data_IF_947663398639
#
_entry.id   IF_947663398639
#
_cell.length_a   1.000
_cell.length_b   1.000
_cell.length_c   1.000
_cell.angle_alpha   90.00
_cell.angle_beta   90.00
_cell.angle_gamma   90.00
#
_symmetry.space_group_name_H-M   'P 1'
#
loop_
_entity.id
_entity.type
_entity.pdbx_description
1 polymer ?
#
# COMPACT_ATOMS: atom_id res chain seq x y z
N UNK A 1 -3.57 -13.85 15.24
CA UNK A 1 -2.19 -13.51 15.11
C UNK A 1 -1.79 -12.43 15.74
N UNK A 2 -0.98 -12.34 16.79
CA UNK A 2 -0.45 -11.49 17.21
C UNK A 2 0.20 -9.90 16.24
N UNK A 3 0.19 -8.90 17.12
CA UNK A 3 0.11 -7.37 16.25
C UNK A 3 1.30 -7.62 14.79
N UNK A 4 2.21 -7.82 15.34
CA UNK A 4 3.73 -8.19 14.31
C UNK A 4 3.34 -9.04 13.49
N UNK A 5 2.63 -10.35 13.86
CA UNK A 5 2.63 -11.32 12.16
C UNK A 5 1.82 -10.56 11.88
N UNK A 6 0.76 -9.63 12.22
CA UNK A 6 -0.27 -9.40 11.07
C UNK A 6 0.35 -8.39 9.56
N UNK A 7 1.50 -7.37 10.83
CA UNK A 7 2.63 -6.82 10.09
C UNK A 7 3.22 -7.75 8.67
N UNK A 8 3.82 -8.54 9.28
CA UNK A 8 4.45 -9.50 8.15
C UNK A 8 3.70 -10.37 6.76
N UNK A 9 2.43 -10.67 7.71
CA UNK A 9 1.91 -11.57 6.56
C UNK A 9 1.09 -10.51 6.13
N UNK A 10 0.70 -9.27 6.14
CA UNK A 10 0.29 -7.71 4.98
C UNK A 10 1.50 -8.02 4.16
N UNK A 11 2.48 -7.25 4.40
CA UNK A 11 3.90 -7.12 3.64
C UNK A 11 3.69 -8.33 2.63
N UNK A 12 3.82 -9.67 2.90
CA UNK A 12 4.05 -10.58 2.37
C UNK A 12 3.13 -10.78 1.30
N UNK A 13 1.51 -10.64 1.66
CA UNK A 13 0.03 -10.82 0.64
C UNK A 13 0.24 -9.46 -0.16
N UNK A 14 0.68 -8.55 0.27
CA UNK A 14 0.59 -7.32 -0.61
C UNK A 14 1.93 -7.41 -1.99
N UNK A 15 2.94 -7.98 -1.23
CA UNK A 15 4.17 -8.48 -2.95
C UNK A 15 3.37 -9.22 -3.32
N UNK A 16 2.65 -10.68 -3.14
CA UNK A 16 2.10 -11.51 -4.24
C UNK A 16 1.22 -10.36 -4.68
N UNK A 17 0.52 -9.50 -4.30
CA UNK A 17 -0.72 -8.80 -5.15
C UNK A 17 -0.29 -8.09 -5.87
N UNK A 18 0.67 -7.37 -5.70
CA UNK A 18 1.76 -6.33 -6.71
C UNK A 18 2.48 -7.17 -7.61
N UNK A 19 2.90 -8.58 -7.74
CA UNK A 19 3.13 -9.68 -8.62
C UNK A 19 1.91 -10.23 -10.07
N UNK A 20 0.89 -10.55 -8.89
CA UNK A 20 -0.54 -10.58 -9.66
C UNK A 20 -0.95 -9.25 -10.73
N UNK A 21 -0.40 -7.86 -10.14
CA UNK A 21 -0.63 -7.03 -11.26
C UNK A 21 0.50 -6.66 -12.32
N UNK A 22 1.62 -7.42 -12.32
CA UNK A 22 2.27 -7.42 -13.50
C UNK A 22 3.56 -6.17 -13.30
N UNK A 23 3.94 -6.37 -11.84
CA UNK A 23 5.29 -5.88 -11.48
C UNK A 23 6.13 -6.94 -11.27
N UNK A 24 7.31 -6.36 -10.98
CA UNK A 24 8.72 -7.13 -10.50
C UNK A 24 8.96 -6.36 -9.44
N UNK A 25 8.63 -7.01 -8.16
CA UNK A 25 8.90 -6.96 -6.93
C UNK A 25 10.77 -7.24 -6.28
N UNK A 26 11.10 -6.23 -5.61
CA UNK A 26 12.07 -6.37 -4.63
C UNK A 26 11.85 -6.10 -3.13
N UNK A 27 12.25 -6.79 -2.47
CA UNK A 27 11.90 -7.18 -0.88
C UNK A 27 13.51 -5.77 -0.11
N UNK A 28 12.75 -5.01 1.04
CA UNK A 28 14.06 -5.00 1.88
C UNK A 28 14.07 -6.10 2.66
N UNK A 29 15.28 -5.92 3.23
CA UNK A 29 15.50 -7.49 3.82
C UNK A 29 16.33 -6.73 5.26
N UNK A 30 16.49 -5.09 5.27
CA UNK A 30 16.58 -4.50 6.24
C UNK A 30 15.27 -3.92 7.11
N UNK A 31 15.42 -4.16 8.86
CA UNK A 31 14.35 -4.20 9.07
C UNK A 31 13.85 -2.54 9.63
N UNK A 32 15.14 -1.79 9.30
CA UNK A 32 15.12 0.02 9.23
C UNK A 32 14.40 0.52 8.27
N UNK A 33 14.31 0.27 7.34
CA UNK A 33 14.33 0.62 6.57
C UNK A 33 13.20 1.70 6.31
N UNK A 34 12.89 2.62 5.35
CA UNK A 34 11.70 3.30 4.99
C UNK A 34 10.26 3.26 3.72
N UNK A 35 11.24 1.98 3.14
CA UNK A 35 10.77 1.33 2.15
C UNK A 35 10.58 -0.28 2.62
N UNK A 36 9.01 -0.86 1.97
CA UNK A 36 9.15 -2.49 2.67
C UNK A 36 9.48 -3.27 1.16
N UNK A 37 9.00 -2.82 0.10
CA UNK A 37 9.52 -3.22 -1.09
C UNK A 37 9.39 -1.73 -2.31
N UNK A 38 10.35 -2.13 -3.20
CA UNK A 38 10.24 -1.68 -4.40
C UNK A 38 9.68 -2.46 -5.39
N UNK A 39 8.73 -1.84 -6.45
CA UNK A 39 8.27 -2.56 -7.53
C UNK A 39 7.82 -2.04 -8.83
N UNK A 40 8.45 -2.68 -9.95
CA UNK A 40 8.68 -2.18 -11.08
C UNK A 40 7.81 -2.52 -12.29
N UNK A 41 7.07 -1.90 -12.90
CA UNK A 41 5.60 -2.46 -13.53
C UNK A 41 6.72 -2.65 -15.00
N UNK A 42 6.05 -4.26 -15.56
CA UNK A 42 6.86 -4.93 -16.36
C UNK A 42 6.92 -4.89 -17.48
N UNK A 43 5.80 -3.34 -18.05
CA UNK A 43 5.45 -3.10 -19.29
C UNK A 43 5.87 -1.85 -19.28
N UNK A 44 5.39 -0.51 -18.11
CA UNK A 44 5.86 0.89 -18.25
C UNK A 44 7.52 1.02 -17.67
N UNK A 45 8.21 0.22 -17.40
CA UNK A 45 8.93 0.14 -16.57
C UNK A 45 9.00 1.35 -14.79
N UNK A 46 7.43 1.92 -14.90
CA UNK A 46 7.69 2.59 -13.56
C UNK A 46 7.99 2.26 -12.69
N UNK A 47 8.79 2.90 -11.87
CA UNK A 47 9.46 2.24 -10.24
C UNK A 47 8.76 2.81 -8.95
N UNK A 48 8.10 2.24 -8.50
CA UNK A 48 7.43 2.82 -7.40
C UNK A 48 7.94 1.92 -6.16
N UNK A 49 8.19 3.56 -5.39
CA UNK A 49 8.74 2.94 -3.71
C UNK A 49 7.04 2.10 -3.18
N UNK A 50 7.34 1.28 -2.26
CA UNK A 50 5.82 0.97 -1.31
C UNK A 50 6.06 0.81 0.06
N UNK A 51 5.32 1.09 0.99
CA UNK A 51 5.24 1.05 2.43
C UNK A 51 3.46 0.36 2.67
N UNK A 52 3.70 -0.85 2.95
CA UNK A 52 2.42 -1.53 3.34
C UNK A 52 2.30 -1.51 5.15
N UNK A 53 0.78 -1.11 4.69
CA UNK A 53 -0.05 -1.23 5.93
C UNK A 53 -1.51 -1.95 5.83
N UNK A 54 -1.57 -2.36 7.30
CA UNK A 54 -2.74 -3.40 7.48
C UNK A 54 -4.13 -2.41 7.50
N UNK A 55 -4.91 -2.78 6.62
CA UNK A 55 -6.21 -1.46 6.78
C UNK A 55 -6.68 -2.13 8.22
N UNK A 56 -7.19 -1.11 9.09
CA UNK A 56 -8.14 -1.54 10.08
C UNK A 56 -9.53 -0.69 9.94
N UNK A 57 -10.72 -1.63 9.94
CA UNK A 57 -12.20 -0.50 10.17
C UNK A 57 -11.78 -0.14 11.68
N UNK A 58 -12.56 1.62 12.02
CA UNK A 58 -12.70 1.90 12.80
C UNK A 58 -14.31 2.27 12.88
N UNK A 59 -15.07 2.64 14.07
CA UNK A 59 -16.66 2.83 14.30
C UNK A 59 -16.90 4.07 12.87
N UNK A 60 -15.90 4.71 12.54
CA UNK A 60 -15.90 5.96 11.79
C UNK A 60 -15.78 5.74 10.27
N UNK A 61 -14.99 4.39 9.74
CA UNK A 61 -14.89 4.02 9.03
C UNK A 61 -13.24 3.41 8.37
N UNK A 62 -12.05 4.25 7.58
CA UNK A 62 -10.95 3.62 6.90
C UNK A 62 -10.29 4.20 8.77
N UNK A 63 -9.33 3.55 8.67
CA UNK A 63 -8.04 4.32 9.30
C UNK A 63 -7.28 4.68 8.30
N UNK A 64 -6.74 6.24 8.46
CA UNK A 64 -6.06 6.79 7.67
C UNK A 64 -4.42 6.33 7.78
N UNK A 65 -3.80 5.72 7.44
CA UNK A 65 -1.84 5.93 7.51
C UNK A 65 -1.54 7.28 6.66
N UNK A 66 -0.38 7.38 7.64
CA UNK A 66 0.07 8.26 6.80
C UNK A 66 1.82 8.28 6.86
N UNK A 67 2.56 8.91 6.04
CA UNK A 67 4.12 8.54 5.88
C UNK A 67 4.19 9.40 6.88
N UNK A 68 4.69 9.13 8.43
CA UNK A 68 5.33 10.01 9.21
C UNK A 68 6.57 9.94 9.06
N UNK A 69 7.54 9.69 8.31
CA UNK A 69 8.89 9.93 8.15
C UNK A 69 8.96 10.81 6.82
N UNK A 70 9.65 12.06 6.95
CA UNK A 70 10.26 12.98 6.09
C UNK A 70 10.72 12.55 4.89
N UNK A 71 11.65 11.54 5.31
CA UNK A 71 12.43 10.92 3.99
C UNK A 71 11.81 9.95 2.90
N UNK A 72 10.89 9.46 3.65
CA UNK A 72 9.66 8.72 2.56
C UNK A 72 8.72 9.53 1.75
N UNK A 73 8.32 10.62 2.57
CA UNK A 73 7.40 11.70 1.54
C UNK A 73 8.86 12.10 0.42
N UNK A 74 10.21 12.61 1.12
CA UNK A 74 10.75 13.30 -0.57
C UNK A 74 10.90 12.40 -1.47
N UNK A 75 11.00 10.96 -0.71
CA UNK A 75 11.25 9.33 -2.42
C UNK A 75 10.18 9.19 -2.35
N UNK A 76 8.72 10.62 -2.45
CA UNK A 76 7.80 9.58 -3.10
C UNK A 76 7.25 8.07 -2.57
N UNK A 77 7.12 7.71 -1.66
CA UNK A 77 6.79 6.25 -0.91
C UNK A 77 5.24 6.27 -0.99
N UNK A 78 4.93 5.43 -1.56
CA UNK A 78 3.20 5.09 -1.80
C UNK A 78 2.92 3.79 -0.95
N UNK A 79 1.39 4.44 -0.08
CA UNK A 79 0.98 3.42 0.97
C UNK A 79 0.27 2.73 0.43
N UNK A 80 0.42 1.29 0.74
CA UNK A 80 -0.50 0.09 0.18
C UNK A 80 -1.11 -0.21 1.32
N UNK A 81 -2.50 -0.51 1.35
CA UNK A 81 -3.23 -0.96 2.48
C UNK A 81 -3.36 -2.15 1.97
N UNK A 82 -3.05 -3.47 3.05
CA UNK A 82 -3.74 -4.55 2.83
C UNK A 82 -4.43 -4.93 4.13
N UNK A 83 -5.90 -5.82 3.74
CA UNK A 83 -6.68 -6.13 4.92
C UNK A 83 -7.00 -7.36 5.29
N UNK A 84 -6.15 -7.59 6.41
CA UNK A 84 -6.27 -8.97 6.70
C UNK A 84 -7.58 -10.24 6.53
N UNK A 85 -8.65 -9.23 7.16
CA UNK A 85 -10.01 -9.88 6.86
C UNK A 85 -10.60 -9.98 5.91
N UNK A 86 -10.73 -9.12 4.66
CA UNK A 86 -11.28 -9.06 3.30
C UNK A 86 -10.31 -9.73 2.51
N UNK A 87 -8.96 -9.80 2.55
CA UNK A 87 -7.47 -10.13 1.41
C UNK A 87 -7.81 -8.66 0.41
N UNK A 88 -8.78 -7.66 0.77
CA UNK A 88 -8.26 -6.54 -0.44
C UNK A 88 -6.97 -5.81 -0.16
N UNK A 89 -6.62 -5.42 -1.22
CA UNK A 89 -5.62 -4.25 -1.41
C UNK A 89 -6.23 -3.45 -2.46
N UNK A 90 -5.11 -1.96 -2.04
CA UNK A 90 -5.57 -1.12 -2.93
C UNK A 90 -4.37 -0.50 -2.20
N UNK A 91 -3.95 1.06 -3.52
CA UNK A 91 -3.06 1.94 -3.23
C UNK A 91 -4.01 3.01 -2.27
N UNK A 92 -3.49 3.36 -0.94
CA UNK A 92 -3.65 4.61 -0.87
C UNK A 92 -3.96 5.60 -1.83
N UNK A 93 -5.17 6.63 -2.04
CA UNK A 93 -5.45 7.25 -3.10
C UNK A 93 -5.16 8.62 -2.38
N UNK A 94 -5.01 9.32 -3.22
CA UNK A 94 -4.26 10.65 -2.58
C UNK A 94 -5.95 11.31 -2.14
N UNK A 95 -6.07 12.45 -1.21
CA UNK A 95 -7.36 13.01 -1.08
C UNK A 95 -8.02 13.57 -2.32
N UNK A 96 -7.11 14.31 -3.18
CA UNK A 96 -7.32 14.72 -4.35
C UNK A 96 -8.24 13.56 -5.24
N UNK A 97 -7.94 12.69 -5.75
CA UNK A 97 -8.38 11.53 -6.53
C UNK A 97 -9.77 10.68 -5.96
N UNK A 98 -9.26 10.90 -4.65
CA UNK A 98 -10.95 10.47 -4.21
C UNK A 98 -12.26 11.68 -4.01
N UNK A 99 -11.68 12.65 -3.94
CA UNK A 99 -12.86 13.78 -4.08
C UNK A 99 -13.08 14.20 -5.70
N UNK A 100 -12.16 13.53 -6.35
CA UNK A 100 -12.59 13.70 -8.04
C UNK A 100 -13.17 12.39 -8.49
N UNK A 101 -12.89 11.58 -8.10
CA UNK A 101 -13.91 10.21 -8.24
C UNK A 101 -15.39 10.78 -7.57
N UNK A 102 -15.22 10.74 -6.74
CA UNK A 102 -16.72 10.96 -5.86
C UNK A 102 -17.56 11.91 -6.76
N UNK A 103 -16.72 13.00 -7.06
CA UNK A 103 -17.50 14.34 -7.93
C UNK A 103 -17.77 13.15 -9.42
N UNK A 104 -17.30 12.22 -10.03
CA UNK A 104 -17.54 11.67 -10.71
C UNK A 104 -18.38 10.22 -11.19
N UNK A 105 -18.90 10.50 -10.03
CA UNK A 105 -19.86 9.01 -9.59
C UNK A 105 -19.31 7.65 -9.67
N UNK A 106 -17.81 7.75 -9.56
CA UNK A 106 -17.65 6.24 -10.24
C UNK A 106 -16.99 5.60 -8.87
N UNK A 107 -18.40 4.94 -7.78
CA UNK A 107 -18.20 4.59 -7.14
C UNK A 107 -18.84 2.64 -7.30
N UNK A 108 -17.53 1.46 -7.62
CA UNK A 108 -18.24 0.47 -7.84
C UNK A 108 -18.02 -0.60 -8.88
N UNK A 109 -16.63 -0.90 -9.10
CA UNK A 109 -16.62 -2.17 -9.57
C UNK A 109 -15.18 -2.59 -8.55
#
# INVERSE_FOLDING_TARGET
MKKNDKGHWAELFGKAWLIEQGYWVFTNVAPQGVIDCVAINQKTHECIYIDFKCAYYNAKGWVTSRITNALGNKLGVKIVYVCPETKKVWFKRDLKEYREQLSKGEHLK
#
